data_IF_436036562669
#
_entry.id   IF_436036562669
#
_cell.length_a   1.000
_cell.length_b   1.000
_cell.length_c   1.000
_cell.angle_alpha   90.00
_cell.angle_beta   90.00
_cell.angle_gamma   90.00
#
_symmetry.space_group_name_H-M   'P 1'
#
loop_
_entity.id
_entity.type
_entity.pdbx_description
1 polymer ?
#
# COMPACT_ATOMS: atom_id res chain seq x y z
N UNK A 1 -16.52 -5.52 -2.88
CA UNK A 1 -15.12 -4.69 -2.90
C UNK A 1 -14.01 -5.26 -3.57
N UNK A 2 -13.08 -4.70 -3.64
CA UNK A 2 -11.50 -5.23 -4.23
C UNK A 2 -11.34 -5.79 -2.72
N UNK A 3 -10.83 -7.62 -3.11
CA UNK A 3 -9.99 -8.36 -2.20
C UNK A 3 -8.73 -8.05 -1.78
N UNK A 4 -8.17 -7.30 -3.09
CA UNK A 4 -7.07 -6.87 -3.11
C UNK A 4 -6.33 -5.71 -3.83
N UNK A 5 -5.42 -4.96 -3.04
CA UNK A 5 -4.58 -4.10 -3.44
C UNK A 5 -3.57 -4.08 -4.00
N UNK A 6 -3.42 -4.32 -5.72
CA UNK A 6 -2.19 -4.33 -6.63
C UNK A 6 -0.91 -3.44 -6.51
N UNK A 7 0.30 -4.14 -6.51
CA UNK A 7 1.46 -3.01 -5.82
C UNK A 7 1.98 -3.41 -7.19
N UNK A 8 2.24 -2.09 -7.37
CA UNK A 8 3.04 -1.26 -8.82
C UNK A 8 4.44 -1.88 -8.79
N UNK A 9 4.94 -2.42 -9.65
CA UNK A 9 6.56 -2.64 -10.42
C UNK A 9 7.56 -2.65 -9.14
N UNK A 10 6.67 -3.61 -8.21
CA UNK A 10 7.54 -4.52 -6.78
C UNK A 10 8.29 -6.05 -7.22
N UNK A 11 9.46 -6.26 -6.69
CA UNK A 11 10.02 -7.63 -7.25
C UNK A 11 9.60 -8.83 -7.08
N UNK A 12 9.29 -8.72 -5.47
CA UNK A 12 8.39 -10.07 -5.18
C UNK A 12 7.07 -10.22 -4.67
N UNK A 13 6.24 -9.23 -4.92
CA UNK A 13 4.81 -8.85 -4.24
C UNK A 13 3.96 -8.28 -5.62
N UNK A 14 2.56 -9.00 -5.98
CA UNK A 14 1.77 -8.39 -6.73
C UNK A 14 0.75 -7.88 -6.37
N UNK A 15 0.09 -7.75 -5.00
CA UNK A 15 -0.92 -7.72 -4.41
C UNK A 15 -0.63 -7.35 -2.89
N UNK A 16 -1.67 -6.83 -2.01
CA UNK A 16 -1.34 -6.86 -0.72
C UNK A 16 -3.27 -6.89 -0.44
N UNK A 17 -3.50 -7.71 1.01
CA UNK A 17 -4.92 -7.73 1.26
C UNK A 17 -5.25 -6.31 1.37
N UNK A 18 -6.60 -5.92 1.04
CA UNK A 18 -7.41 -4.48 1.14
C UNK A 18 -7.59 -4.29 2.65
N UNK A 19 -7.89 -5.55 3.51
CA UNK A 19 -7.94 -5.45 4.98
C UNK A 19 -6.63 -4.65 5.85
N UNK A 20 -5.87 -4.93 4.61
CA UNK A 20 -4.04 -4.29 5.66
C UNK A 20 -4.06 -2.82 5.65
N UNK A 21 -5.07 -1.90 4.28
CA UNK A 21 -5.04 -0.74 4.42
C UNK A 21 -6.52 0.08 4.34
N UNK A 22 -7.90 -0.52 4.65
CA UNK A 22 -8.84 -0.45 5.65
C UNK A 22 -8.88 0.67 6.73
N UNK A 23 -8.11 0.47 7.49
CA UNK A 23 -7.58 1.45 8.65
C UNK A 23 -7.41 2.12 8.47
N UNK A 24 -6.43 2.80 7.30
CA UNK A 24 -5.63 3.88 6.84
C UNK A 24 -6.61 4.48 5.68
N UNK A 25 -8.09 4.22 5.06
CA UNK A 25 -8.46 4.78 4.20
C UNK A 25 -8.47 6.36 4.02
N UNK A 26 -8.57 6.74 5.38
CA UNK A 26 -8.57 8.68 5.35
C UNK A 26 -6.93 8.98 5.19
N UNK A 27 -6.10 8.73 4.97
CA UNK A 27 -4.64 8.69 4.67
C UNK A 27 -5.06 8.37 3.17
N UNK A 28 -5.17 7.76 2.24
CA UNK A 28 -5.25 7.22 1.11
C UNK A 28 -5.94 8.08 0.52
N UNK A 29 -7.15 8.57 0.86
CA UNK A 29 -8.05 9.87 0.59
C UNK A 29 -7.28 11.64 0.85
N UNK A 30 -6.56 11.05 1.57
CA UNK A 30 -5.57 12.63 1.70
C UNK A 30 -4.46 12.89 0.73
N UNK A 31 -3.68 11.01 0.79
CA UNK A 31 -2.95 11.46 -0.52
C UNK A 31 -2.78 11.21 -1.77
N UNK A 32 -4.54 10.88 -1.94
CA UNK A 32 -4.56 10.66 -3.44
C UNK A 32 -5.58 10.98 -4.25
N UNK A 33 -6.47 11.87 -2.83
CA UNK A 33 -7.40 11.96 -3.49
C UNK A 33 -8.98 10.91 -4.02
N UNK A 34 -8.35 9.89 -3.18
CA UNK A 34 -8.69 8.76 -4.25
C UNK A 34 -9.40 7.41 -3.20
N UNK A 35 -10.77 6.94 -3.20
CA UNK A 35 -10.79 5.39 -2.51
C UNK A 35 -9.83 4.32 -3.04
N UNK A 36 -9.58 3.58 -1.91
CA UNK A 36 -8.93 2.46 -1.90
C UNK A 36 -9.38 1.58 -3.20
N UNK A 37 -10.28 1.37 -3.47
CA UNK A 37 -11.25 0.94 -4.60
C UNK A 37 -10.84 1.77 -5.93
N UNK A 38 -10.87 3.03 -5.91
CA UNK A 38 -10.90 3.38 -7.02
C UNK A 38 -8.69 3.73 -7.40
N UNK A 39 -8.36 3.16 -5.99
CA UNK A 39 -6.79 2.91 -6.30
C UNK A 39 -6.25 1.61 -6.80
N UNK A 40 -7.32 0.77 -5.78
CA UNK A 40 -7.42 -0.57 -6.60
C UNK A 40 -7.16 -1.05 -8.30
N UNK A 41 -8.90 0.07 -8.66
CA UNK A 41 -9.35 -0.43 -10.05
C UNK A 41 -8.57 -0.02 -11.38
N UNK A 42 -7.60 1.20 -10.47
CA UNK A 42 -6.48 1.65 -11.78
C UNK A 42 -4.97 1.00 -11.94
N UNK A 43 -5.44 0.25 -11.32
CA UNK A 43 -4.00 -0.31 -10.90
C UNK A 43 -3.15 -0.23 -9.42
N UNK A 44 -3.64 0.25 -8.48
CA UNK A 44 -2.90 0.36 -7.54
C UNK A 44 -1.66 1.11 -7.15
N UNK A 45 -0.97 1.14 -6.04
CA UNK A 45 0.06 1.35 -5.66
C UNK A 45 1.33 0.94 -5.78
N UNK A 46 2.12 1.68 -5.55
CA UNK A 46 3.65 1.80 -5.25
C UNK A 46 4.36 0.53 -3.83
N UNK A 47 5.00 0.23 -3.47
CA UNK A 47 5.17 0.06 -2.18
C UNK A 47 5.35 1.37 -0.77
N UNK A 48 6.15 2.21 -1.88
CA UNK A 48 6.31 3.46 -1.00
C UNK A 48 4.79 4.05 -0.66
N UNK A 49 4.09 3.83 -1.47
CA UNK A 49 3.39 4.68 -1.06
C UNK A 49 1.90 3.76 -0.13
N UNK A 50 1.86 2.41 -0.57
CA UNK A 50 1.52 1.72 0.28
C UNK A 50 2.23 1.83 1.79
N UNK A 51 3.85 2.30 1.90
CA UNK A 51 3.65 2.51 3.56
C UNK A 51 3.80 4.05 4.11
N UNK A 52 3.47 4.63 3.10
CA UNK A 52 3.01 6.55 3.31
C UNK A 52 1.70 6.38 3.79
N UNK A 53 0.34 5.61 3.17
CA UNK A 53 -0.71 5.61 3.31
C UNK A 53 -0.79 4.43 5.17
N UNK A 54 0.12 3.65 5.54
CA UNK A 54 0.26 2.57 6.15
C UNK A 54 0.71 3.70 7.65
N UNK A 55 1.70 4.14 7.36
CA UNK A 55 2.51 5.26 8.21
C UNK A 55 1.75 6.67 8.68
N UNK A 56 0.67 7.00 8.17
CA UNK A 56 0.28 8.52 7.84
C UNK A 56 1.22 9.48 7.48
N UNK A 57 1.95 8.90 6.62
CA UNK A 57 2.71 9.70 5.82
C UNK A 57 2.39 10.80 4.80
N UNK A 58 2.13 11.88 4.36
CA UNK A 58 2.47 12.41 3.47
C UNK A 58 3.00 11.73 1.74
N UNK A 59 2.41 11.76 0.60
CA UNK A 59 2.94 11.25 -0.77
C UNK A 59 4.04 11.98 -0.75
N UNK A 60 5.11 11.28 -1.36
CA UNK A 60 6.63 11.82 -1.91
C UNK A 60 7.42 11.57 -0.40
N UNK A 61 6.85 11.20 0.80
CA UNK A 61 7.95 11.39 1.50
C UNK A 61 8.45 10.24 2.05
N UNK A 62 8.26 9.30 1.70
CA UNK A 62 8.81 7.61 1.46
C UNK A 62 9.77 7.55 -0.22
N UNK A 63 10.83 7.12 0.12
CA UNK A 63 11.61 6.75 -1.26
C UNK A 63 10.99 5.38 -1.95
N UNK A 64 11.24 5.43 -3.19
CA UNK A 64 11.05 4.10 -4.28
C UNK A 64 12.51 3.87 -4.39
N UNK A 65 12.53 2.67 -3.18
CA UNK A 65 13.97 1.73 -2.74
C UNK A 65 13.71 0.55 -2.56
N UNK A 66 15.10 -0.36 -2.47
CA UNK A 66 14.83 -1.98 -2.29
C UNK A 66 14.46 -1.68 -0.97
N UNK A 67 15.10 -1.38 0.05
CA UNK A 67 14.82 -0.87 1.43
C UNK A 67 13.06 -0.87 1.63
N UNK A 68 12.62 -0.10 1.42
CA UNK A 68 11.22 0.03 1.45
C UNK A 68 10.39 -1.30 0.95
N UNK A 69 10.80 -1.55 -0.18
CA UNK A 69 10.24 -3.18 -1.13
C UNK A 69 10.27 -3.78 -0.07
N UNK A 70 11.62 -4.48 0.66
CA UNK A 70 12.17 -5.34 1.52
C UNK A 70 11.00 -4.86 2.95
N UNK A 71 10.75 -3.61 3.23
CA UNK A 71 10.13 -3.89 4.45
C UNK A 71 8.89 -3.78 4.24
N UNK A 72 7.95 -3.36 3.31
CA UNK A 72 6.62 -3.68 2.80
C UNK A 72 6.46 -5.22 3.02
N UNK A 73 7.10 -5.72 2.14
CA UNK A 73 7.31 -7.51 2.79
C UNK A 73 6.94 -8.02 3.86
N UNK A 74 8.10 -7.55 4.73
CA UNK A 74 8.43 -7.76 6.07
C UNK A 74 6.90 -7.19 7.12
N UNK A 75 5.84 -6.62 6.36
CA UNK A 75 5.10 -5.66 7.02
C UNK A 75 3.66 -7.05 6.82
N UNK A 76 3.68 -7.24 5.53
CA UNK A 76 2.83 -8.81 4.99
C UNK A 76 3.14 -9.93 5.98
N UNK A 77 4.03 -10.57 5.51
CA UNK A 77 4.58 -11.14 6.75
C UNK A 77 4.29 -10.83 8.29
N UNK A 78 4.20 -10.15 8.81
CA UNK A 78 3.95 -9.75 10.08
C UNK A 78 2.16 -9.87 9.96
N UNK A 79 1.99 -9.23 9.16
CA UNK A 79 0.28 -9.21 8.99
C UNK A 79 -0.57 -10.96 9.28
N UNK A 80 0.45 -11.62 8.48
CA UNK A 80 -0.18 -13.02 8.18
C UNK A 80 -0.04 -14.18 9.39
N UNK A 81 0.50 -13.56 10.56
CA UNK A 81 0.74 -14.18 11.26
C UNK A 81 -0.15 -13.93 12.67
N UNK A 82 -1.16 -13.06 12.35
CA UNK A 82 -1.82 -12.75 13.23
C UNK A 82 -3.38 -13.20 13.17
#
# INVERSE_FOLDING_TARGET
>A
MPEQMPVMSHPSIKSIPMAMLEPFRRQAMKNHGQTLERLAERGGLCASEVLSIMDGIGWGRVKNCPENDALLVRRIEAWGKR
#
